data_IF_909826998453
#
_entry.id   IF_909826998453
#
_cell.length_a   1.000
_cell.length_b   1.000
_cell.length_c   1.000
_cell.angle_alpha   90.00
_cell.angle_beta   90.00
_cell.angle_gamma   90.00
#
_symmetry.space_group_name_H-M   'P 1'
#
loop_
_entity.id
_entity.type
_entity.pdbx_description
1 polymer ?
#
# COMPACT_ATOMS: atom_id res chain seq x y z
N UNK A 1 20.44 -45.91 -60.66
CA UNK A 1 20.47 -44.25 -59.92
C UNK A 1 19.18 -43.33 -60.59
N UNK A 2 18.48 -42.83 -59.66
CA UNK A 2 17.85 -41.83 -59.54
C UNK A 2 16.51 -41.83 -60.66
N UNK A 3 15.37 -42.72 -60.35
CA UNK A 3 13.77 -41.83 -59.47
C UNK A 3 13.23 -41.16 -60.18
N UNK A 4 12.01 -39.88 -60.11
CA UNK A 4 10.54 -41.18 -60.41
C UNK A 4 10.01 -40.03 -60.68
N UNK A 5 8.52 -40.24 -61.34
CA UNK A 5 7.03 -39.76 -60.80
C UNK A 5 6.07 -40.28 -60.84
N UNK A 6 5.02 -40.55 -59.63
CA UNK A 6 3.50 -39.52 -59.64
C UNK A 6 2.23 -40.28 -59.93
N UNK A 7 1.37 -41.10 -59.20
CA UNK A 7 -0.61 -40.29 -59.31
C UNK A 7 -0.40 -41.35 -57.98
N UNK A 8 -0.74 -40.40 -57.18
CA UNK A 8 -2.33 -39.90 -57.00
C UNK A 8 -3.42 -41.24 -56.81
N UNK A 9 -3.52 -41.09 -54.74
CA UNK A 9 -5.51 -41.45 -55.00
C UNK A 9 -6.01 -41.08 -53.47
N UNK A 10 -6.95 -40.57 -53.64
CA UNK A 10 -7.93 -39.57 -52.85
C UNK A 10 -8.96 -40.32 -51.65
N UNK A 11 -8.52 -39.49 -50.45
CA UNK A 11 -10.03 -39.63 -49.67
C UNK A 11 -10.10 -38.80 -48.81
N UNK A 12 -11.31 -38.84 -48.75
CA UNK A 12 -12.63 -37.89 -48.55
C UNK A 12 -12.15 -37.20 -46.83
N UNK A 13 -13.36 -35.73 -46.85
CA UNK A 13 -13.57 -35.10 -46.03
C UNK A 13 -14.60 -35.57 -44.87
N UNK A 14 -14.20 -36.02 -43.32
CA UNK A 14 -15.23 -36.27 -42.42
C UNK A 14 -15.30 -35.12 -41.35
N UNK A 15 -16.35 -34.62 -41.76
CA UNK A 15 -17.19 -33.37 -40.14
C UNK A 15 -16.95 -33.93 -39.18
N UNK A 16 -16.34 -32.57 -38.28
CA UNK A 16 -16.51 -32.99 -36.95
C UNK A 16 -16.98 -31.72 -35.98
N UNK A 17 -18.41 -31.91 -35.80
CA UNK A 17 -19.10 -30.67 -35.01
C UNK A 17 -17.92 -30.60 -33.84
N UNK A 18 -17.80 -29.05 -33.47
CA UNK A 18 -16.90 -28.82 -32.08
C UNK A 18 -18.47 -27.98 -31.26
N UNK A 19 -18.57 -28.91 -30.23
CA UNK A 19 -19.59 -28.00 -29.64
C UNK A 19 -19.37 -26.93 -29.06
N UNK A 20 -19.79 -25.39 -28.79
CA UNK A 20 -19.61 -24.32 -27.98
C UNK A 20 -19.35 -24.51 -26.43
N UNK A 21 -17.87 -24.37 -26.06
CA UNK A 21 -17.64 -24.60 -24.41
C UNK A 21 -17.57 -23.14 -24.69
N UNK A 22 -18.33 -22.29 -23.53
CA UNK A 22 -18.46 -21.13 -23.18
C UNK A 22 -16.72 -21.32 -22.70
N UNK A 23 -16.30 -20.07 -23.53
CA UNK A 23 -14.85 -19.21 -22.80
C UNK A 23 -15.33 -18.73 -21.37
N UNK A 24 -15.61 -18.88 -20.34
CA UNK A 24 -15.33 -18.49 -19.21
C UNK A 24 -13.53 -17.22 -19.42
N UNK A 25 -13.56 -16.53 -19.79
CA UNK A 25 -12.32 -16.06 -19.17
C UNK A 25 -11.44 -16.09 -18.05
N UNK A 26 -10.95 -16.62 -17.86
CA UNK A 26 -10.05 -17.05 -16.61
C UNK A 26 -9.41 -15.30 -16.79
N UNK A 27 -8.66 -14.97 -16.32
CA UNK A 27 -7.92 -14.03 -15.87
C UNK A 27 -6.53 -14.61 -16.11
N UNK A 28 -5.86 -13.50 -16.92
CA UNK A 28 -4.53 -14.01 -17.25
C UNK A 28 -4.05 -15.15 -15.95
N UNK A 29 -2.56 -15.49 -16.55
CA UNK A 29 -1.89 -16.37 -15.28
C UNK A 29 -0.99 -15.60 -14.55
N UNK A 30 -0.93 -14.39 -15.21
CA UNK A 30 -0.28 -12.71 -14.72
C UNK A 30 -1.25 -12.21 -13.52
N UNK A 31 -2.27 -12.20 -13.72
CA UNK A 31 -3.22 -11.12 -12.80
C UNK A 31 -3.58 -12.36 -11.83
N UNK A 32 -3.64 -13.79 -11.59
CA UNK A 32 -3.83 -14.55 -10.87
C UNK A 32 -2.21 -15.08 -9.76
N UNK A 33 -1.26 -14.72 -10.52
CA UNK A 33 0.29 -14.05 -9.60
C UNK A 33 0.22 -13.00 -8.95
N UNK A 34 -0.42 -12.00 -9.44
CA UNK A 34 -0.12 -10.93 -8.84
C UNK A 34 -1.22 -10.52 -7.79
N UNK A 35 -1.87 -11.24 -8.09
CA UNK A 35 -3.28 -11.55 -6.83
C UNK A 35 -2.40 -11.76 -5.67
N UNK A 36 -1.87 -13.09 -6.49
CA UNK A 36 -1.45 -14.38 -4.91
C UNK A 36 -0.15 -13.50 -4.65
N UNK A 37 0.69 -12.43 -5.07
CA UNK A 37 1.80 -12.11 -4.90
C UNK A 37 1.24 -10.69 -3.40
N UNK A 38 0.29 -9.63 -3.82
CA UNK A 38 -0.46 -9.17 -3.10
C UNK A 38 -0.89 -9.71 -1.92
N UNK A 39 -1.60 -10.85 -1.80
CA UNK A 39 -2.35 -11.73 -0.77
C UNK A 39 -0.96 -12.19 0.52
N UNK A 40 0.17 -12.26 -0.41
CA UNK A 40 1.44 -12.92 0.31
C UNK A 40 1.69 -12.11 1.04
N UNK A 41 1.64 -11.00 0.35
CA UNK A 41 2.26 -9.39 1.03
C UNK A 41 1.54 -8.70 1.99
N UNK A 42 0.08 -9.38 1.94
CA UNK A 42 -1.10 -8.91 2.85
C UNK A 42 -0.63 -9.76 4.06
N UNK A 43 -0.47 -10.78 4.23
CA UNK A 43 -0.29 -11.98 5.13
C UNK A 43 1.11 -11.79 5.82
N UNK A 44 1.80 -11.50 5.34
CA UNK A 44 3.19 -10.85 6.13
C UNK A 44 3.52 -9.10 6.33
N UNK A 45 3.82 -8.93 7.86
CA UNK A 45 3.72 -8.03 8.17
C UNK A 45 5.15 -7.18 8.03
N UNK A 46 5.41 -7.28 6.44
CA UNK A 46 7.46 -7.31 6.39
C UNK A 46 7.48 -6.54 4.87
N UNK A 47 5.95 -5.56 4.81
CA UNK A 47 6.63 -4.71 3.45
C UNK A 47 7.41 -3.42 3.61
N UNK A 48 8.15 -3.16 2.48
CA UNK A 48 8.83 -2.04 3.20
C UNK A 48 8.31 -0.68 2.76
N UNK A 49 8.34 0.08 4.08
CA UNK A 49 7.81 1.50 3.49
C UNK A 49 8.46 2.21 2.42
N UNK A 50 7.79 3.11 1.92
CA UNK A 50 9.26 4.76 1.24
C UNK A 50 8.81 5.61 1.72
N UNK A 51 9.90 6.27 1.99
CA UNK A 51 9.36 7.60 2.13
C UNK A 51 10.48 8.53 1.25
N UNK A 52 9.65 9.86 0.78
CA UNK A 52 10.35 10.41 0.14
C UNK A 52 10.62 12.03 0.80
N UNK A 53 12.02 12.44 0.31
CA UNK A 53 11.88 13.87 1.41
C UNK A 53 13.69 14.79 0.39
N UNK A 54 13.32 15.82 0.99
CA UNK A 54 14.79 16.84 0.74
C UNK A 54 15.92 16.51 1.73
N UNK A 55 16.99 15.98 1.63
CA UNK A 55 17.88 15.74 2.27
C UNK A 55 18.94 16.65 2.59
N UNK A 56 19.06 18.18 2.01
CA UNK A 56 19.59 18.71 1.81
C UNK A 56 19.00 20.48 1.12
N UNK A 57 19.32 21.56 1.64
CA UNK A 57 18.52 22.88 1.17
C UNK A 57 18.89 23.01 -0.55
N UNK A 58 18.34 22.84 -1.29
CA UNK A 58 18.62 23.25 -2.56
C UNK A 58 18.56 21.87 -3.55
N UNK A 59 19.03 20.72 -3.04
CA UNK A 59 19.06 19.34 -3.90
C UNK A 59 17.89 18.86 -4.03
N UNK A 60 17.75 17.76 -5.08
CA UNK A 60 16.47 16.95 -5.70
C UNK A 60 16.19 16.19 -4.13
N UNK A 61 14.51 16.14 -4.03
CA UNK A 61 14.08 14.96 -3.57
C UNK A 61 14.77 13.50 -3.95
N UNK A 62 15.03 12.88 -2.37
CA UNK A 62 15.30 11.65 -2.57
C UNK A 62 14.40 10.52 -2.47
N UNK A 63 14.26 9.19 -2.75
CA UNK A 63 13.35 8.30 -2.54
C UNK A 63 13.89 7.28 -1.78
N UNK A 64 13.96 7.02 -0.36
CA UNK A 64 14.29 5.75 0.43
C UNK A 64 13.16 4.84 0.50
N UNK A 65 13.66 3.48 0.35
CA UNK A 65 12.74 2.86 1.45
C UNK A 65 13.54 1.97 2.28
N UNK A 66 13.00 1.19 3.27
CA UNK A 66 13.15 0.79 4.62
C UNK A 66 11.73 -0.44 5.28
N UNK A 67 12.46 -1.25 6.36
CA UNK A 67 11.43 -1.89 6.87
C UNK A 67 10.49 -1.55 8.03
N UNK A 68 11.34 0.02 8.34
CA UNK A 68 10.54 0.64 9.44
C UNK A 68 11.30 2.06 8.95
N UNK A 69 11.00 3.21 9.67
CA UNK A 69 11.44 4.55 9.05
C UNK A 69 12.78 5.00 9.81
N UNK A 70 12.87 4.23 11.33
CA UNK A 70 14.67 3.64 11.83
C UNK A 70 15.61 3.26 10.55
N UNK A 71 15.12 2.51 10.02
CA UNK A 71 15.61 1.91 8.56
C UNK A 71 16.03 3.43 7.62
N UNK A 72 14.98 3.94 7.33
CA UNK A 72 15.02 4.97 6.30
C UNK A 72 16.07 5.79 7.18
N UNK A 73 15.77 6.33 8.75
CA UNK A 73 16.78 7.31 8.79
C UNK A 73 17.99 7.09 8.90
N UNK A 74 18.26 5.87 9.13
CA UNK A 74 19.80 5.07 9.33
C UNK A 74 20.64 5.75 7.41
N UNK A 75 19.64 4.92 6.58
CA UNK A 75 19.73 5.47 4.98
C UNK A 75 20.18 6.60 4.69
N UNK A 76 19.03 7.53 5.12
CA UNK A 76 19.39 8.95 4.94
C UNK A 76 20.57 9.71 5.97
N UNK A 77 21.02 9.43 6.76
CA UNK A 77 22.05 9.64 7.85
C UNK A 77 23.78 9.40 6.84
N UNK A 78 23.22 8.08 5.98
CA UNK A 78 24.31 7.76 5.49
C UNK A 78 24.41 8.60 3.96
N UNK A 79 24.04 9.20 3.72
CA UNK A 79 23.99 9.73 2.68
C UNK A 79 23.99 11.76 3.31
N UNK A 80 23.81 12.36 4.16
CA UNK A 80 24.04 13.51 4.97
C UNK A 80 23.79 13.16 6.53
N UNK A 81 24.97 13.15 6.84
CA UNK A 81 24.87 12.32 8.57
C UNK A 81 24.45 13.38 9.49
N UNK A 82 24.36 15.11 9.10
CA UNK A 82 23.39 16.39 9.85
C UNK A 82 22.11 16.02 9.78
N UNK A 83 21.58 15.09 8.51
CA UNK A 83 19.98 15.22 8.36
C UNK A 83 19.41 13.72 9.50
N UNK A 84 18.18 14.62 9.76
CA UNK A 84 17.20 13.75 10.28
C UNK A 84 15.76 14.01 9.63
N UNK A 85 15.21 12.73 9.70
CA UNK A 85 13.64 12.84 9.18
C UNK A 85 12.72 13.18 10.09
N UNK A 86 13.54 12.88 11.44
CA UNK A 86 12.36 13.24 12.39
C UNK A 86 12.78 15.06 13.19
N UNK A 87 11.01 15.21 13.31
CA UNK A 87 10.97 16.73 13.86
C UNK A 87 11.36 16.78 15.61
N UNK A 88 11.70 17.61 15.76
CA UNK A 88 12.18 18.07 17.14
C UNK A 88 11.04 18.87 17.47
N UNK A 89 9.94 19.10 17.31
CA UNK A 89 9.10 19.72 18.08
C UNK A 89 7.52 19.10 16.77
N UNK A 90 6.39 19.04 18.04
CA UNK A 90 4.84 18.64 17.79
C UNK A 90 4.31 19.44 16.48
N UNK A 91 4.42 19.49 15.08
CA UNK A 91 3.73 20.20 14.18
C UNK A 91 2.19 20.01 14.96
N UNK A 92 1.78 21.54 14.71
CA UNK A 92 -0.32 21.23 14.88
C UNK A 92 -0.68 20.40 13.97
N UNK A 93 -1.86 20.03 14.65
CA UNK A 93 -2.41 19.43 13.82
C UNK A 93 -3.44 19.59 12.47
N UNK A 94 -3.22 18.79 11.64
CA UNK A 94 -4.06 19.63 10.40
C UNK A 94 -5.26 18.83 10.78
N UNK A 95 -5.97 19.64 9.74
CA UNK A 95 -7.52 19.19 9.92
C UNK A 95 -7.44 17.64 8.83
N UNK A 96 -8.19 16.49 9.59
CA UNK A 96 -8.77 15.58 8.51
C UNK A 96 -9.20 15.96 7.48
N UNK A 97 -9.36 15.37 6.50
CA UNK A 97 -10.29 15.73 5.07
C UNK A 97 -10.90 14.53 5.12
N UNK A 98 -12.23 14.75 5.18
CA UNK A 98 -13.36 13.25 4.76
C UNK A 98 -14.18 13.10 6.03
N UNK A 99 -14.87 12.26 5.61
CA UNK A 99 -15.81 11.07 6.94
C UNK A 99 -14.85 10.04 7.19
N UNK A 100 -15.12 9.61 8.44
CA UNK A 100 -14.51 8.53 9.12
C UNK A 100 -15.41 7.36 9.02
N UNK A 101 -15.47 5.89 8.70
CA UNK A 101 -16.24 5.00 8.66
C UNK A 101 -15.40 4.23 9.88
N UNK A 102 -17.01 3.43 10.52
CA UNK A 102 -16.76 2.25 11.51
C UNK A 102 -16.26 1.21 11.14
N UNK A 103 -15.14 0.77 11.58
CA UNK A 103 -14.31 -0.87 10.56
C UNK A 103 -15.16 -2.02 12.02
N UNK A 104 -14.25 -3.06 11.76
CA UNK A 104 -15.06 -4.27 12.37
C UNK A 104 -14.07 -4.70 13.26
N UNK A 105 -12.96 -4.67 12.88
CA UNK A 105 -11.39 -4.99 13.67
C UNK A 105 -10.53 -4.10 14.11
N UNK A 106 -11.30 -3.78 15.68
CA UNK A 106 -10.21 -2.88 16.35
C UNK A 106 -9.14 -3.16 16.60
N UNK A 107 -8.47 -2.16 16.67
CA UNK A 107 -7.26 -1.87 17.44
C UNK A 107 -7.39 -1.25 18.64
N UNK A 108 -5.94 -1.84 19.44
CA UNK A 108 -5.62 -0.76 21.00
C UNK A 108 -5.78 0.98 20.47
N UNK A 109 -6.83 1.42 21.12
CA UNK A 109 -6.26 2.88 20.39
C UNK A 109 -5.03 3.24 21.67
N UNK A 110 -4.53 3.25 22.33
CA UNK A 110 -3.29 3.88 22.65
C UNK A 110 -1.93 3.76 21.86
N UNK A 111 -2.35 2.25 21.42
CA UNK A 111 -1.14 1.88 20.17
C UNK A 111 -1.62 2.46 18.94
N UNK A 112 -2.76 2.60 18.48
CA UNK A 112 -2.82 3.88 17.02
C UNK A 112 -2.42 5.24 18.16
N UNK A 113 -2.53 5.83 18.71
CA UNK A 113 -2.45 7.13 19.25
C UNK A 113 -0.69 7.35 19.72
N UNK A 114 0.01 5.82 19.83
CA UNK A 114 1.73 6.27 19.76
C UNK A 114 1.87 6.19 17.99
N UNK A 115 1.35 5.53 17.52
CA UNK A 115 1.21 5.27 15.92
C UNK A 115 1.23 6.85 14.97
N UNK A 116 0.05 7.29 15.64
CA UNK A 116 -0.13 8.64 15.24
C UNK A 116 0.98 9.59 16.03
N UNK A 117 1.34 9.66 16.89
CA UNK A 117 2.59 10.78 17.22
C UNK A 117 3.87 10.42 16.65
N UNK A 118 4.13 8.99 16.29
CA UNK A 118 5.13 8.66 15.50
C UNK A 118 5.12 9.05 13.94
N UNK A 119 4.02 9.36 13.17
CA UNK A 119 4.12 9.39 12.04
C UNK A 119 4.12 10.90 11.80
N UNK A 120 3.29 11.72 12.81
CA UNK A 120 3.79 13.19 12.95
C UNK A 120 4.84 13.61 14.06
N UNK A 121 6.18 13.05 13.99
CA UNK A 121 7.32 13.33 13.79
C UNK A 121 8.00 13.20 12.46
N UNK A 122 7.64 12.18 11.75
CA UNK A 122 8.24 12.72 10.54
C UNK A 122 8.27 13.11 9.51
N UNK A 123 9.23 14.12 9.17
CA UNK A 123 9.46 15.29 7.98
C UNK A 123 9.33 14.07 6.66
N UNK A 124 8.81 14.84 5.82
CA UNK A 124 8.85 13.71 4.20
C UNK A 124 7.45 13.12 4.18
N UNK A 125 7.44 12.89 2.97
CA UNK A 125 6.18 11.95 2.47
C UNK A 125 6.23 10.70 2.66
N UNK A 126 5.08 9.41 2.80
CA UNK A 126 4.57 8.56 2.93
C UNK A 126 4.28 8.21 1.28
N UNK A 127 4.49 6.52 0.92
CA UNK A 127 4.12 6.21 -0.33
C UNK A 127 2.88 5.52 -0.34
N UNK A 128 1.89 5.67 -1.15
CA UNK A 128 0.82 4.61 -1.34
C UNK A 128 1.10 3.99 -2.56
N UNK A 129 0.75 2.52 -2.77
CA UNK A 129 1.46 2.29 -4.24
C UNK A 129 0.03 2.30 -5.62
N UNK A 130 0.37 2.47 -6.38
CA UNK A 130 -0.98 2.32 -7.45
C UNK A 130 -1.82 1.19 -6.82
N UNK A 131 -3.26 1.51 -6.55
CA UNK A 131 -3.93 0.45 -6.67
C UNK A 131 -5.00 0.06 -7.64
N UNK A 132 -5.97 -0.49 -7.63
CA UNK A 132 -7.16 -0.02 -6.67
C UNK A 132 -6.63 -1.00 -5.30
N UNK A 133 -7.16 -0.63 -4.28
CA UNK A 133 -7.05 -1.41 -3.11
C UNK A 133 -5.75 -1.48 -2.25
N UNK A 134 -4.87 -0.83 -2.74
CA UNK A 134 -3.27 -1.28 -2.34
C UNK A 134 -2.90 -0.01 -1.52
N UNK A 135 -2.64 -0.92 0.15
CA UNK A 135 -2.63 -0.37 1.32
C UNK A 135 -0.57 -0.52 1.68
N UNK A 136 -0.09 0.25 2.04
CA UNK A 136 1.12 0.06 2.63
C UNK A 136 0.79 0.58 4.25
N UNK A 137 1.53 -0.15 4.81
CA UNK A 137 1.60 -0.56 6.16
C UNK A 137 2.48 0.74 6.82
N UNK A 138 2.38 2.27 7.48
CA UNK A 138 2.77 3.37 7.89
C UNK A 138 2.97 3.31 9.57
N UNK A 139 2.13 2.13 10.12
CA UNK A 139 3.22 2.31 11.38
C UNK A 139 2.28 1.20 12.01
N UNK A 140 3.01 0.57 12.90
CA UNK A 140 2.48 -1.21 13.76
C UNK A 140 2.82 -1.51 15.18
N UNK A 141 2.15 -1.34 15.95
CA UNK A 141 2.48 -1.89 17.25
C UNK A 141 1.62 -2.52 18.34
N UNK A 142 1.55 -3.61 18.52
CA UNK A 142 0.79 -4.36 19.44
C UNK A 142 -0.33 -5.06 18.66
N UNK A 143 0.02 -5.18 17.29
CA UNK A 143 -1.37 -5.93 16.60
C UNK A 143 -2.36 -4.54 16.22
N UNK A 144 -1.57 -3.00 15.93
CA UNK A 144 -2.69 -2.23 15.93
C UNK A 144 -2.04 -1.56 14.95
N UNK A 145 -2.57 -1.50 13.66
CA UNK A 145 -2.21 -0.44 12.14
C UNK A 145 -2.54 0.65 12.04
N UNK A 146 -1.56 1.53 11.12
CA UNK A 146 -2.25 2.54 10.97
C UNK A 146 -1.58 2.58 8.95
N UNK A 147 -2.71 2.00 8.24
CA UNK A 147 -1.99 1.65 6.73
C UNK A 147 -2.38 3.10 5.73
N UNK A 148 -1.74 3.60 4.76
CA UNK A 148 -1.95 4.35 3.74
C UNK A 148 -2.51 3.71 2.51
N UNK A 149 -3.19 3.73 1.96
CA UNK A 149 -4.25 3.42 0.79
C UNK A 149 -4.29 4.17 0.46
N UNK A 150 -4.63 3.91 -1.42
CA UNK A 150 -4.77 4.16 -2.70
C UNK A 150 -5.69 3.68 -3.49
N UNK A 151 -7.11 3.86 -4.10
CA UNK A 151 -7.58 3.31 -5.11
C UNK A 151 -7.24 3.47 -6.82
N UNK A 152 -6.66 4.57 -6.36
CA UNK A 152 -5.87 5.08 -8.32
C UNK A 152 -4.95 4.17 -8.81
N UNK A 153 -4.82 4.14 -10.17
CA UNK A 153 -3.92 3.44 -10.76
C UNK A 153 -2.54 4.43 -10.63
N UNK A 154 -2.07 5.08 -9.77
CA UNK A 154 -1.41 6.25 -10.13
C UNK A 154 -0.84 6.26 -8.78
N UNK A 155 0.64 6.11 -8.12
CA UNK A 155 0.95 5.74 -6.80
C UNK A 155 0.80 7.68 -6.26
N UNK A 156 0.69 7.50 -5.10
CA UNK A 156 0.46 8.72 -4.54
C UNK A 156 0.94 8.94 -3.30
N UNK A 157 1.68 10.06 -3.17
CA UNK A 157 2.51 10.96 -1.53
C UNK A 157 2.01 11.69 -1.20
N UNK A 158 1.82 11.81 0.37
CA UNK A 158 1.29 12.09 1.32
C UNK A 158 2.32 13.12 2.35
N UNK A 159 2.36 13.61 3.12
CA UNK A 159 2.94 13.58 4.29
C UNK A 159 3.01 13.18 5.27
N UNK A 160 3.89 12.35 5.39
CA UNK A 160 3.72 11.15 6.97
C UNK A 160 2.70 11.94 7.93
N UNK A 161 2.86 12.57 8.57
CA UNK A 161 2.27 13.85 9.49
C UNK A 161 0.43 13.82 9.19
N UNK A 162 0.55 14.34 7.91
CA UNK A 162 -0.90 14.51 7.35
C UNK A 162 -1.86 12.86 7.73
N UNK A 163 -0.78 11.95 7.43
CA UNK A 163 -1.83 10.30 7.74
C UNK A 163 -1.73 9.98 8.81
N UNK A 164 -0.84 10.79 10.13
CA UNK A 164 -1.05 10.71 11.23
C UNK A 164 -2.25 11.71 11.80
N UNK A 165 -2.86 12.49 10.95
CA UNK A 165 -4.00 13.17 11.56
C UNK A 165 -5.37 12.74 10.96
N UNK A 166 -5.07 12.30 10.47
CA UNK A 166 -6.32 11.66 9.40
C UNK A 166 -6.74 10.67 10.74
N UNK A 167 -5.51 9.39 11.03
CA UNK A 167 -5.51 8.36 11.72
C UNK A 167 -6.05 9.21 13.35
N UNK A 168 -6.13 10.45 13.64
CA UNK A 168 -6.53 11.16 14.66
C UNK A 168 -7.86 11.08 14.56
N UNK A 169 -8.57 11.55 13.44
CA UNK A 169 -9.57 11.80 12.54
C UNK A 169 -10.95 10.63 13.17
N UNK A 170 -10.01 9.80 12.70
CA UNK A 170 -10.69 7.94 12.75
C UNK A 170 -10.90 8.01 13.87
N UNK A 171 -9.85 8.28 15.41
CA UNK A 171 -10.11 7.78 16.68
C UNK A 171 -11.14 8.47 17.21
N UNK A 172 -10.86 10.25 16.98
CA UNK A 172 -11.90 10.82 17.42
C UNK A 172 -13.63 10.19 17.14
N UNK A 173 -13.87 9.86 15.99
CA UNK A 173 -14.64 9.55 15.72
C UNK A 173 -15.49 7.61 15.73
N UNK A 174 -14.33 7.07 15.89
CA UNK A 174 -14.48 5.85 15.51
C UNK A 174 -14.01 4.48 16.72
N UNK A 175 -13.69 5.46 17.88
CA UNK A 175 -13.20 4.71 19.33
C UNK A 175 -14.33 4.24 19.71
N UNK A 176 -14.43 2.99 20.64
CA UNK A 176 -15.58 2.45 21.40
C UNK A 176 -14.77 1.56 22.46
N UNK A 177 -14.98 1.82 23.55
CA UNK A 177 -14.39 1.15 24.61
C UNK A 177 -12.94 0.88 24.95
N UNK A 178 -11.87 1.75 24.33
CA UNK A 178 -10.74 1.37 24.16
C UNK A 178 -10.05 0.66 22.87
N UNK A 179 -10.97 0.91 22.10
CA UNK A 179 -10.90 0.32 20.27
C UNK A 179 -10.96 0.67 19.72
N UNK A 180 -10.63 0.73 18.49
CA UNK A 180 -10.41 1.81 17.52
C UNK A 180 -10.16 0.98 16.00
N UNK A 181 -11.45 1.22 15.27
CA UNK A 181 -11.39 0.69 13.70
C UNK A 181 -12.19 1.29 12.63
N UNK A 182 -11.49 2.01 11.66
CA UNK A 182 -12.00 3.21 10.73
C UNK A 182 -11.05 2.88 9.23
N UNK A 183 -11.76 3.33 8.42
CA UNK A 183 -11.09 4.43 7.35
C UNK A 183 -12.03 5.69 7.39
N UNK A 184 -11.00 6.23 6.58
CA UNK A 184 -11.41 7.89 5.91
C UNK A 184 -10.60 8.14 4.86
N UNK A 185 -11.64 8.61 3.79
CA UNK A 185 -11.36 8.89 2.46
C UNK A 185 -11.19 10.00 2.32
N UNK A 186 -10.25 10.51 1.45
CA UNK A 186 -10.52 11.64 0.77
C UNK A 186 -10.98 11.22 -0.56
N UNK A 187 -11.73 12.30 -1.44
CA UNK A 187 -12.54 12.98 -2.26
C UNK A 187 -11.59 11.90 -3.69
N UNK A 188 -10.29 11.90 -3.64
CA UNK A 188 -9.29 12.26 -4.50
C UNK A 188 -8.84 10.32 -4.44
N UNK A 189 -9.55 9.31 -3.78
CA UNK A 189 -9.23 8.03 -3.99
C UNK A 189 -8.06 7.54 -3.02
N UNK A 190 -7.58 8.28 -2.14
CA UNK A 190 -6.71 8.05 -1.43
C UNK A 190 -7.04 7.77 0.04
N UNK A 191 -6.60 6.97 0.99
CA UNK A 191 -7.41 6.94 2.67
C UNK A 191 -6.92 6.50 3.18
N UNK A 192 -6.84 7.02 4.96
CA UNK A 192 -6.08 6.06 5.69
C UNK A 192 -7.14 4.77 6.47
N UNK A 193 -6.37 4.25 6.92
CA UNK A 193 -7.45 2.78 7.42
C UNK A 193 -6.62 2.58 8.94
N UNK A 194 -7.65 2.43 10.09
CA UNK A 194 -6.73 2.19 11.22
C UNK A 194 -7.56 0.86 11.81
N UNK A 195 -7.23 -0.45 12.21
CA UNK A 195 -7.49 -1.37 12.59
C UNK A 195 -6.29 -1.96 12.87
N UNK A 196 -7.15 -3.72 13.25
CA UNK A 196 -5.91 -4.86 13.66
C UNK A 196 -4.89 -4.90 12.88
N UNK A 197 -3.87 -5.51 12.83
CA UNK A 197 -2.57 -5.38 11.61
C UNK A 197 -1.91 -6.46 12.90
N UNK A 198 -1.06 -6.98 11.69
CA UNK A 198 -0.08 -8.39 12.20
C UNK A 198 1.48 -7.10 12.00
N UNK A 199 1.32 -7.26 13.48
CA UNK A 199 2.86 -6.64 13.45
C UNK A 199 3.83 -7.87 14.13
#
# INVERSE_FOLDING_TARGET
MMTPRFSIAVAAVAWMLASTGSFFAAGSPTEAAERAQFEENLVLGGGTIQWKGILEEGKPEVILSGKDFEDIERKAKDLNPSYTIFATENSTALEARGEALKGRQTASVDAIREGIAYLRTILGQCRADPGPWSCGRVSCSRNSAIHYCNDNSEEHWEPCRWIGDVAEGIVRLCENNGGVSGEARDQRRWYTVVGRGNC
#
